data_IF_164621410142
#
_entry.id   IF_164621410142
#
_cell.length_a   1.000
_cell.length_b   1.000
_cell.length_c   1.000
_cell.angle_alpha   90.00
_cell.angle_beta   90.00
_cell.angle_gamma   90.00
#
_symmetry.space_group_name_H-M   'P 1'
#
loop_
_entity.id
_entity.type
_entity.pdbx_description
1 polymer ?
#
# COMPACT_ATOMS: atom_id res chain seq x y z
N UNK A 1 40.72 8.24 14.02
CA UNK A 1 39.13 8.10 14.44
C UNK A 1 38.69 6.88 14.23
N UNK A 2 38.63 6.23 14.82
CA UNK A 2 38.04 4.93 14.93
C UNK A 2 36.16 4.42 15.00
N UNK A 3 35.53 4.05 13.82
CA UNK A 3 34.54 4.36 13.39
C UNK A 3 34.15 2.98 14.25
N UNK A 4 33.02 3.16 15.26
CA UNK A 4 32.45 2.18 15.75
C UNK A 4 31.84 1.82 15.00
N UNK A 5 31.64 0.37 14.60
CA UNK A 5 30.57 -0.49 14.08
C UNK A 5 30.00 -1.16 15.35
N UNK A 6 28.58 -0.20 15.43
CA UNK A 6 27.70 -0.83 16.07
C UNK A 6 27.51 -2.25 15.83
N UNK A 7 27.62 -3.23 16.69
CA UNK A 7 27.25 -4.57 16.49
C UNK A 7 25.88 -4.53 16.28
N UNK A 8 24.94 -5.61 15.60
CA UNK A 8 23.50 -5.94 15.32
C UNK A 8 23.24 -6.09 16.50
N UNK A 9 22.10 -5.50 17.27
CA UNK A 9 21.53 -5.70 18.06
C UNK A 9 20.76 -6.74 18.04
N UNK A 10 20.96 -7.77 19.67
CA UNK A 10 20.30 -8.73 19.66
C UNK A 10 18.75 -8.36 18.54
N UNK A 11 18.08 -9.65 18.42
CA UNK A 11 16.71 -9.68 17.38
C UNK A 11 15.58 -9.48 18.97
N UNK A 12 15.79 -9.95 20.74
CA UNK A 12 15.27 -9.63 21.51
C UNK A 12 15.46 -8.12 21.89
N UNK A 13 16.19 -7.24 21.80
CA UNK A 13 16.18 -5.63 22.11
C UNK A 13 15.10 -5.42 21.05
N UNK A 14 15.04 -5.59 19.80
CA UNK A 14 14.26 -5.13 18.51
C UNK A 14 12.81 -5.39 18.92
N UNK A 15 11.96 -6.76 19.44
CA UNK A 15 10.74 -7.01 20.08
C UNK A 15 10.57 -6.05 21.14
N UNK A 16 11.52 -5.93 21.78
CA UNK A 16 11.35 -4.82 23.42
C UNK A 16 11.19 -3.05 23.49
N UNK A 17 12.02 -2.71 22.21
CA UNK A 17 12.38 -1.59 21.59
C UNK A 17 11.13 -1.19 20.87
N UNK A 18 9.92 -2.14 19.95
CA UNK A 18 9.02 -1.72 19.45
C UNK A 18 7.74 -1.68 20.86
N UNK A 19 7.53 -2.62 21.48
CA UNK A 19 6.90 -2.56 22.61
C UNK A 19 7.31 -1.06 23.24
N UNK A 20 7.85 -0.76 23.94
CA UNK A 20 8.26 0.54 24.34
C UNK A 20 7.85 1.96 23.46
N UNK A 21 8.24 1.63 21.85
CA UNK A 21 7.75 2.48 21.02
C UNK A 21 5.99 2.77 21.15
N UNK A 22 5.61 1.50 21.04
CA UNK A 22 4.20 1.19 20.95
C UNK A 22 3.31 2.04 22.30
N UNK A 23 3.76 1.78 23.49
CA UNK A 23 3.17 2.00 24.59
C UNK A 23 3.44 3.73 24.88
N UNK A 24 4.48 3.94 24.75
CA UNK A 24 4.87 5.70 24.11
C UNK A 24 4.06 6.19 23.41
N UNK A 25 3.83 5.88 22.21
CA UNK A 25 2.73 6.17 21.07
C UNK A 25 1.76 6.42 21.58
N UNK A 26 0.68 5.12 22.51
CA UNK A 26 -0.07 5.14 23.01
C UNK A 26 -0.39 5.71 23.98
N UNK A 27 0.85 6.10 24.95
CA UNK A 27 -0.14 7.60 25.85
C UNK A 27 0.56 8.81 25.44
N UNK A 28 1.06 9.13 24.09
CA UNK A 28 0.99 10.07 23.64
C UNK A 28 -0.31 10.59 22.78
N UNK A 29 -1.00 9.30 21.88
CA UNK A 29 -1.95 10.01 21.28
C UNK A 29 -2.97 10.05 22.48
N UNK A 30 -3.16 9.78 23.35
CA UNK A 30 -4.26 9.48 24.51
C UNK A 30 -5.41 8.66 23.85
N UNK A 31 -6.40 9.65 24.10
CA UNK A 31 -7.40 8.85 23.41
C UNK A 31 -8.24 8.25 22.39
N UNK A 32 -7.25 8.70 21.57
CA UNK A 32 -6.95 8.28 19.80
C UNK A 32 -6.46 6.70 19.85
N UNK A 33 -6.10 6.60 21.06
CA UNK A 33 -5.15 4.95 21.22
C UNK A 33 -6.44 3.75 21.20
N UNK A 34 -8.06 4.42 21.35
CA UNK A 34 -8.76 3.49 20.96
C UNK A 34 -9.32 3.12 19.91
N UNK A 35 -9.00 4.00 18.98
CA UNK A 35 -9.58 3.69 17.58
C UNK A 35 -8.16 3.00 16.88
N UNK A 36 -7.40 3.64 16.75
CA UNK A 36 -5.71 3.53 16.09
C UNK A 36 -5.14 1.97 16.46
N UNK A 37 -5.41 1.28 15.68
CA UNK A 37 -4.27 0.34 15.57
C UNK A 37 -2.82 0.15 15.59
N UNK A 38 -2.69 -0.30 17.09
CA UNK A 38 -1.47 0.32 17.25
C UNK A 38 -0.01 -0.16 16.94
N UNK A 39 -0.12 -1.33 15.96
CA UNK A 39 1.07 -1.39 14.97
C UNK A 39 1.15 -0.36 13.60
N UNK A 40 0.30 0.26 13.28
CA UNK A 40 -0.24 1.17 12.25
C UNK A 40 0.28 2.50 12.34
N UNK A 41 0.71 2.82 13.91
CA UNK A 41 1.16 3.94 14.11
C UNK A 41 2.85 4.40 13.63
N UNK A 42 2.41 5.75 12.15
CA UNK A 42 3.59 6.17 12.45
C UNK A 42 3.44 8.21 12.93
N UNK A 43 5.34 8.10 13.17
CA UNK A 43 5.44 9.19 13.84
C UNK A 43 6.34 10.24 13.30
N UNK A 44 6.03 11.31 12.53
CA UNK A 44 6.98 12.40 12.26
C UNK A 44 7.02 13.62 13.14
N UNK A 45 8.71 13.94 13.05
CA UNK A 45 8.45 15.24 13.97
C UNK A 45 8.10 15.65 15.33
N UNK A 46 7.54 14.06 15.85
CA UNK A 46 6.68 13.93 17.33
C UNK A 46 5.53 14.21 17.43
N UNK A 47 4.88 13.87 16.15
CA UNK A 47 3.55 13.73 16.20
C UNK A 47 2.64 12.73 14.99
N UNK A 48 1.55 12.08 15.48
CA UNK A 48 1.00 10.81 14.97
C UNK A 48 1.02 11.85 13.40
N UNK A 49 1.20 11.14 12.38
CA UNK A 49 1.32 11.25 10.98
C UNK A 49 0.49 9.98 9.93
N UNK A 50 0.61 8.73 10.29
CA UNK A 50 -0.16 7.95 9.82
C UNK A 50 -0.58 6.90 10.72
N UNK A 51 -1.70 6.30 10.46
CA UNK A 51 -2.31 5.64 11.61
C UNK A 51 -3.42 4.49 10.71
N UNK A 52 -4.34 3.38 10.55
CA UNK A 52 -5.33 2.71 10.39
C UNK A 52 -5.63 3.39 11.53
N UNK A 53 -7.25 2.85 11.12
CA UNK A 53 -8.63 3.32 12.00
C UNK A 53 -9.55 2.45 11.92
N UNK A 54 -9.60 1.23 12.77
CA UNK A 54 -10.75 0.48 12.47
C UNK A 54 -12.45 1.32 12.71
N UNK A 55 -13.01 1.30 11.25
CA UNK A 55 -13.91 1.99 10.95
C UNK A 55 -15.02 1.19 11.29
N UNK A 56 -14.95 0.02 11.56
CA UNK A 56 -16.18 -0.28 12.28
C UNK A 56 -16.81 -0.61 13.48
N UNK A 57 -15.82 0.36 14.60
CA UNK A 57 -16.24 1.05 15.68
C UNK A 57 -16.28 2.94 15.47
N UNK A 58 -17.72 2.71 14.64
CA UNK A 58 -18.41 4.30 14.32
C UNK A 58 -18.36 5.07 15.33
N UNK A 59 -19.14 4.64 16.62
CA UNK A 59 -19.51 5.04 17.34
C UNK A 59 -18.55 5.70 18.25
N UNK A 60 -17.15 5.26 18.65
CA UNK A 60 -15.92 5.66 18.92
C UNK A 60 -15.46 6.61 18.15
N UNK A 61 -15.47 6.59 16.78
CA UNK A 61 -14.78 7.47 16.31
C UNK A 61 -15.42 8.80 16.07
N UNK A 62 -16.78 9.05 15.82
CA UNK A 62 -18.07 10.00 16.17
C UNK A 62 -17.66 10.57 17.47
N UNK A 63 -17.47 9.86 18.79
CA UNK A 63 -17.32 10.52 20.29
C UNK A 63 -15.83 11.00 19.84
N UNK A 64 -14.34 10.84 19.50
CA UNK A 64 -13.43 10.95 19.26
C UNK A 64 -13.39 12.31 17.82
N UNK A 65 -13.99 12.57 17.44
CA UNK A 65 -14.22 13.61 16.16
C UNK A 65 -14.37 14.73 16.74
N UNK A 66 -13.19 15.63 16.17
CA UNK A 66 -13.03 17.62 16.46
C UNK A 66 -11.68 16.97 17.77
N UNK A 67 -11.34 15.47 18.20
CA UNK A 67 -10.02 15.57 18.63
C UNK A 67 -8.95 16.34 18.27
N UNK A 68 -8.09 17.05 18.97
CA UNK A 68 -6.93 17.90 18.81
C UNK A 68 -5.65 16.77 17.92
N UNK A 69 -5.40 15.78 18.53
CA UNK A 69 -4.38 14.87 18.47
C UNK A 69 -4.69 14.84 16.58
N UNK A 70 -6.08 14.52 16.07
CA UNK A 70 -6.25 14.47 14.70
C UNK A 70 -5.74 15.56 13.84
N UNK A 71 -5.58 16.43 14.58
CA UNK A 71 -4.97 17.71 13.10
C UNK A 71 -3.29 17.23 12.65
N UNK A 72 -2.82 16.27 13.30
CA UNK A 72 -1.22 16.51 12.58
C UNK A 72 -1.60 15.13 11.90
N UNK A 73 -2.43 14.29 11.88
CA UNK A 73 -2.79 13.01 11.18
C UNK A 73 -3.12 13.13 9.44
N UNK A 74 -1.76 12.78 8.60
CA UNK A 74 -1.52 13.10 7.21
C UNK A 74 -2.28 12.11 6.63
N UNK A 75 -1.86 10.37 7.13
CA UNK A 75 -2.75 9.36 6.37
C UNK A 75 -3.26 8.47 7.28
N UNK A 76 -4.44 8.30 6.65
CA UNK A 76 -5.44 7.16 7.69
C UNK A 76 -5.80 6.04 6.25
N UNK A 77 -5.45 5.26 6.71
CA UNK A 77 -5.70 3.75 5.90
C UNK A 77 -7.05 3.49 7.10
N UNK A 78 -8.36 3.29 6.54
CA UNK A 78 -9.71 2.47 6.61
C UNK A 78 -9.38 1.10 6.84
N UNK A 79 -9.40 0.70 8.31
CA UNK A 79 -9.70 -0.97 8.22
C UNK A 79 -11.47 -1.27 8.57
N UNK A 80 -11.74 -1.40 7.73
CA UNK A 80 -13.36 -1.83 8.18
C UNK A 80 -14.51 -1.77 6.87
N UNK A 81 -16.08 -1.70 7.01
CA UNK A 81 -16.36 -1.78 6.06
C UNK A 81 -17.56 -0.11 6.04
N UNK A 82 -17.29 0.49 7.37
CA UNK A 82 -17.62 1.33 7.91
C UNK A 82 -17.48 2.97 7.51
N UNK A 83 -17.85 4.06 7.49
CA UNK A 83 -17.11 5.35 6.65
C UNK A 83 -17.34 6.35 7.73
N UNK A 84 -16.43 6.76 8.70
CA UNK A 84 -16.33 8.09 9.30
C UNK A 84 -16.52 9.03 8.33
N UNK A 85 -17.56 9.71 7.73
CA UNK A 85 -17.35 10.54 6.90
C UNK A 85 -17.26 12.10 7.57
N UNK A 86 -17.50 12.32 8.85
CA UNK A 86 -17.66 13.25 10.16
C UNK A 86 -16.52 13.52 10.08
N UNK A 87 -15.52 12.13 10.64
CA UNK A 87 -14.18 13.04 11.03
C UNK A 87 -13.44 13.44 9.66
N UNK A 88 -13.74 12.90 8.63
CA UNK A 88 -12.59 13.18 7.50
C UNK A 88 -12.77 14.64 6.55
N UNK A 89 -14.12 15.14 6.76
CA UNK A 89 -14.50 16.54 6.22
C UNK A 89 -14.15 17.49 8.29
N UNK A 90 -13.64 16.74 9.49
CA UNK A 90 -13.99 17.88 10.21
C UNK A 90 -12.74 18.90 10.00
N UNK A 91 -12.64 20.10 10.58
CA UNK A 91 -12.29 20.87 9.89
C UNK A 91 -10.47 21.21 11.33
N UNK A 92 -10.48 19.96 11.99
CA UNK A 92 -9.74 19.27 12.61
C UNK A 92 -8.58 18.51 11.92
N UNK A 93 -8.71 18.17 10.55
CA UNK A 93 -8.52 16.84 9.83
C UNK A 93 -7.50 17.91 8.75
N UNK A 94 -7.17 19.49 8.92
CA UNK A 94 -6.12 20.21 7.86
C UNK A 94 -5.47 19.53 7.39
N UNK A 95 -4.25 18.67 7.90
CA UNK A 95 -3.31 18.33 7.61
C UNK A 95 -3.74 16.67 7.01
N UNK A 96 -4.46 16.46 6.39
CA UNK A 96 -4.84 14.73 6.11
C UNK A 96 -4.63 15.59 4.95
N UNK A 97 -3.61 14.52 4.04
CA UNK A 97 -3.86 14.73 2.85
C UNK A 97 -3.62 12.96 1.38
N UNK A 98 -4.02 11.76 2.71
CA UNK A 98 -4.10 10.85 2.06
C UNK A 98 -5.26 10.10 3.36
N UNK A 99 -6.61 9.18 2.09
CA UNK A 99 -6.62 8.07 2.58
C UNK A 99 -7.23 7.46 1.79
N UNK A 100 -6.95 6.24 2.77
CA UNK A 100 -6.91 4.68 1.89
C UNK A 100 -7.94 3.89 2.20
N UNK A 101 -8.08 2.76 2.00
CA UNK A 101 -9.15 1.75 1.91
C UNK A 101 -10.59 1.93 1.81
N UNK A 102 -10.81 2.86 1.53
CA UNK A 102 -12.28 3.70 1.60
C UNK A 102 -12.76 2.44 0.51
N UNK A 103 -13.68 1.52 0.99
CA UNK A 103 -14.74 0.83 0.17
C UNK A 103 -15.22 1.27 -0.47
N UNK A 104 -15.73 0.03 -1.68
CA UNK A 104 -16.51 1.23 -2.84
C UNK A 104 -17.49 1.52 -2.55
N UNK A 105 -18.37 0.64 -1.72
CA UNK A 105 -19.85 1.09 -1.44
C UNK A 105 -19.77 2.31 -0.45
N UNK A 106 -18.65 2.92 -0.35
CA UNK A 106 -18.39 3.83 0.75
C UNK A 106 -18.23 5.01 -0.71
N UNK A 107 -17.57 5.04 -1.38
CA UNK A 107 -16.85 6.16 -2.45
C UNK A 107 -17.88 6.65 -2.98
N UNK A 108 -19.13 5.79 -3.51
CA UNK A 108 -20.19 7.11 -3.28
C UNK A 108 -20.29 8.51 -2.89
N UNK A 109 -20.37 7.87 -1.52
CA UNK A 109 -20.64 8.92 -0.41
C UNK A 109 -19.65 9.71 -0.48
N UNK A 110 -18.28 9.26 -0.40
CA UNK A 110 -17.43 10.42 -0.32
C UNK A 110 -17.17 11.48 -2.21
N UNK A 111 -18.18 10.98 -3.38
CA UNK A 111 -17.82 11.18 -4.42
C UNK A 111 -19.25 12.63 -4.20
N UNK A 112 -20.57 12.24 -3.59
CA UNK A 112 -21.32 13.12 -3.63
C UNK A 112 -21.13 14.12 -2.30
N UNK A 113 -19.66 13.84 -1.40
CA UNK A 113 -19.46 14.99 -0.39
C UNK A 113 -19.06 16.08 -1.00
N UNK A 114 -18.23 17.11 -0.42
CA UNK A 114 -18.24 18.15 -0.45
C UNK A 114 -16.69 18.65 -1.78
N UNK A 115 -17.39 18.76 -2.42
CA UNK A 115 -15.95 19.12 -3.74
C UNK A 115 -14.49 19.46 -3.46
N UNK A 116 -14.36 19.95 -2.55
CA UNK A 116 -13.44 20.44 -1.45
C UNK A 116 -12.28 19.54 -0.56
N UNK A 117 -12.79 18.26 -0.74
CA UNK A 117 -11.60 17.87 0.06
C UNK A 117 -9.93 17.85 -0.09
N UNK A 118 -9.65 18.25 0.96
CA UNK A 118 -8.09 18.67 0.91
C UNK A 118 -7.29 17.42 0.49
N UNK A 119 -7.53 16.17 0.31
CA UNK A 119 -7.17 14.81 -0.01
C UNK A 119 -6.41 15.09 -1.33
N UNK A 120 -4.44 14.87 -1.49
CA UNK A 120 -4.05 14.80 -2.37
C UNK A 120 -4.23 13.41 -2.98
N UNK A 121 -4.22 12.22 -1.97
CA UNK A 121 -4.36 10.79 -2.46
C UNK A 121 -5.90 10.20 -1.88
N UNK A 122 -6.17 9.22 -2.79
CA UNK A 122 -7.42 8.23 -2.50
C UNK A 122 -7.14 7.37 -2.78
N UNK A 123 -7.39 6.25 -2.10
CA UNK A 123 -7.37 4.57 -2.31
C UNK A 123 -8.48 4.12 -2.04
N UNK A 124 -8.87 3.14 -2.81
CA UNK A 124 -10.19 2.85 -2.70
C UNK A 124 -9.84 0.93 -2.93
N UNK A 125 -10.67 0.49 -1.91
CA UNK A 125 -10.25 -1.28 -1.53
C UNK A 125 -11.30 -1.72 -2.62
N UNK A 126 -10.80 -2.67 -3.18
CA UNK A 126 -11.79 -2.88 -4.88
C UNK A 126 -13.03 -3.01 -4.95
N UNK A 127 -13.47 -2.77 -5.78
CA UNK A 127 -15.31 -2.44 -6.12
C UNK A 127 -14.95 -4.64 -5.55
N UNK A 128 -16.61 -4.53 -5.11
CA UNK A 128 -17.40 -5.86 -5.00
C UNK A 128 -17.18 -5.25 -6.82
N UNK A 129 -17.67 -6.94 -6.98
CA UNK A 129 -17.69 -6.99 -8.25
C UNK A 129 -19.25 -6.28 -9.35
N UNK A 130 -18.65 -5.19 -10.05
CA UNK A 130 -20.09 -4.14 -10.53
C UNK A 130 -19.75 -2.93 -10.52
N UNK A 131 -18.72 -2.48 -10.47
CA UNK A 131 -18.66 -0.69 -10.30
C UNK A 131 -17.20 -0.23 -11.22
N UNK A 132 -17.41 -0.82 -12.33
CA UNK A 132 -16.26 -0.21 -13.56
C UNK A 132 -16.25 0.58 -13.81
N UNK A 133 -17.06 2.24 -13.35
CA UNK A 133 -17.02 3.35 -13.44
C UNK A 133 -16.78 3.79 -12.57
N UNK A 134 -16.59 3.56 -11.32
CA UNK A 134 -16.32 4.41 -10.23
C UNK A 134 -15.03 5.19 -10.03
N UNK A 135 -13.79 4.40 -10.78
CA UNK A 135 -12.25 5.23 -11.07
C UNK A 135 -12.71 6.41 -11.97
N UNK A 136 -13.26 6.30 -12.68
CA UNK A 136 -13.62 7.49 -13.81
C UNK A 136 -14.04 8.24 -12.63
N UNK A 137 -14.94 8.39 -12.12
CA UNK A 137 -15.98 9.26 -11.04
C UNK A 137 -15.21 10.16 -10.16
N UNK A 138 -14.40 9.11 -9.88
CA UNK A 138 -13.37 9.94 -8.65
C UNK A 138 -12.17 10.56 -9.26
N UNK A 139 -11.79 10.24 -10.42
CA UNK A 139 -10.81 11.42 -10.96
C UNK A 139 -11.48 12.42 -11.46
N UNK A 140 -12.61 12.55 -11.93
CA UNK A 140 -13.83 13.93 -12.34
C UNK A 140 -14.15 14.53 -10.59
N UNK A 141 -14.31 14.09 -9.76
CA UNK A 141 -14.21 14.68 -8.31
C UNK A 141 -12.97 15.00 -7.81
N UNK A 142 -11.67 14.31 -7.98
CA UNK A 142 -10.57 15.17 -7.21
C UNK A 142 -9.69 15.13 -8.38
N UNK A 143 -9.44 16.40 -9.04
CA UNK A 143 -8.78 16.27 -10.30
C UNK A 143 -7.38 16.82 -9.52
N UNK A 144 -7.26 16.83 -8.58
CA UNK A 144 -5.74 17.49 -8.05
C UNK A 144 -5.26 16.04 -7.13
N UNK A 145 -5.84 15.35 -7.35
CA UNK A 145 -5.42 13.48 -6.93
C UNK A 145 -4.39 13.06 -7.25
N UNK A 146 -2.84 13.51 -6.93
CA UNK A 146 -1.53 13.55 -7.62
C UNK A 146 -1.64 11.22 -7.98
N UNK A 147 -2.42 10.86 -6.90
CA UNK A 147 -2.36 9.56 -7.62
C UNK A 147 -3.98 9.11 -7.07
N UNK A 148 -4.29 7.99 -7.54
CA UNK A 148 -5.65 7.06 -7.53
C UNK A 148 -4.93 5.88 -7.23
N UNK A 149 -5.19 5.09 -5.69
CA UNK A 149 -4.47 3.88 -5.77
C UNK A 149 -6.07 3.09 -5.91
N UNK A 150 -6.36 1.79 -6.85
CA UNK A 150 -7.18 1.12 -6.51
C UNK A 150 -6.50 0.13 -6.38
N UNK A 151 -7.41 -0.84 -5.17
CA UNK A 151 -7.11 -2.45 -4.90
C UNK A 151 -7.38 -3.21 -6.01
N UNK A 152 -7.17 -4.40 -6.20
CA UNK A 152 -7.71 -5.38 -6.47
C UNK A 152 -8.17 -6.82 -6.00
N UNK A 153 -9.04 -7.61 -5.63
CA UNK A 153 -9.54 -8.62 -5.06
C UNK A 153 -9.34 -10.01 -5.94
N UNK A 154 -9.16 -10.98 -5.45
CA UNK A 154 -8.82 -12.08 -6.33
C UNK A 154 -9.58 -12.56 -7.35
N UNK A 155 -11.12 -11.87 -7.20
CA UNK A 155 -12.05 -12.94 -7.84
C UNK A 155 -12.77 -11.86 -9.12
N UNK A 156 -12.13 -10.68 -9.44
CA UNK A 156 -12.27 -9.63 -10.37
C UNK A 156 -11.07 -9.44 -11.50
N UNK A 157 -10.19 -10.21 -11.68
CA UNK A 157 -8.76 -10.03 -12.33
C UNK A 157 -9.20 -10.17 -14.04
N UNK A 158 -9.84 -10.69 -14.37
CA UNK A 158 -10.38 -10.98 -15.73
C UNK A 158 -11.23 -9.85 -16.21
N UNK A 159 -12.22 -9.69 -15.69
CA UNK A 159 -12.94 -8.55 -15.93
C UNK A 159 -12.13 -6.93 -15.72
N UNK A 160 -11.06 -7.10 -14.41
CA UNK A 160 -10.29 -5.32 -14.48
C UNK A 160 -9.60 -5.02 -15.43
N UNK A 161 -8.59 -6.11 -16.08
CA UNK A 161 -8.04 -6.29 -17.44
C UNK A 161 -7.90 -5.95 -18.89
N UNK A 162 -9.62 -5.73 -18.44
CA UNK A 162 -9.95 -4.73 -19.67
C UNK A 162 -10.69 -3.24 -19.85
N UNK A 163 -10.51 -3.44 -18.38
CA UNK A 163 -11.24 -1.94 -18.18
C UNK A 163 -10.01 -0.61 -18.11
N UNK A 164 -8.73 -1.02 -17.89
CA UNK A 164 -7.59 -0.25 -16.86
C UNK A 164 -6.81 -0.48 -18.47
N UNK A 165 -7.26 -1.38 -19.53
CA UNK A 165 -5.52 -0.67 -21.15
C UNK A 165 -5.80 0.54 -21.52
N UNK A 166 -6.88 1.29 -21.21
CA UNK A 166 -7.44 2.72 -22.16
C UNK A 166 -6.72 3.69 -21.03
N UNK A 167 -6.97 4.04 -19.46
CA UNK A 167 -6.19 4.03 -18.58
C UNK A 167 -4.75 4.12 -18.60
N UNK A 168 -3.78 3.27 -18.65
CA UNK A 168 -2.76 2.57 -18.39
C UNK A 168 -1.89 3.55 -19.36
N UNK A 169 -2.55 3.36 -20.72
CA UNK A 169 -1.62 4.54 -21.38
C UNK A 169 -1.46 5.72 -21.42
N UNK A 170 -2.11 6.53 -20.47
CA UNK A 170 -2.33 7.51 -20.21
C UNK A 170 -1.25 7.81 -18.81
N UNK A 171 -1.48 7.23 -18.25
CA UNK A 171 -0.26 7.22 -16.33
C UNK A 171 0.93 7.39 -17.20
N UNK A 172 1.99 8.55 -17.19
CA UNK A 172 2.79 8.76 -17.32
C UNK A 172 3.93 8.74 -16.10
N UNK A 173 3.20 8.84 -14.70
CA UNK A 173 4.51 8.47 -13.57
C UNK A 173 3.67 7.59 -12.42
N UNK A 174 3.56 6.36 -12.61
CA UNK A 174 3.04 5.68 -11.16
C UNK A 174 1.60 5.42 -11.12
N UNK A 175 1.30 4.20 -11.76
CA UNK A 175 0.29 3.53 -10.96
C UNK A 175 0.43 2.40 -9.82
N UNK A 176 -0.12 2.76 -8.72
CA UNK A 176 -0.33 1.67 -7.30
C UNK A 176 -1.43 0.82 -7.57
N UNK A 177 -1.33 -0.53 -7.47
CA UNK A 177 -2.45 -1.91 -7.57
C UNK A 177 -1.68 -2.09 -6.72
N UNK A 178 -2.79 -2.94 -5.83
CA UNK A 178 -2.19 -3.91 -4.54
C UNK A 178 -3.34 -4.73 -5.39
N UNK A 179 -2.43 -6.24 -5.34
CA UNK A 179 -3.18 -7.27 -5.68
C UNK A 179 -2.97 -8.46 -4.87
N UNK A 180 -4.20 -9.19 -4.65
CA UNK A 180 -3.87 -10.68 -4.05
C UNK A 180 -2.98 -11.64 -5.03
N UNK A 181 -1.66 -12.47 -4.65
CA UNK A 181 -0.61 -12.37 -5.31
C UNK A 181 -0.66 -13.81 -6.18
N UNK A 182 -1.66 -14.09 -6.06
CA UNK A 182 -2.58 -15.23 -7.10
C UNK A 182 -3.23 -14.39 -8.45
N UNK A 183 -3.59 -13.18 -8.30
CA UNK A 183 -3.73 -12.58 -9.75
C UNK A 183 -2.67 -11.67 -10.51
N UNK A 184 -1.11 -11.85 -9.67
CA UNK A 184 -0.03 -11.46 -10.46
C UNK A 184 -0.17 -11.75 -11.40
N UNK A 185 0.09 -12.91 -12.13
CA UNK A 185 0.23 -13.11 -13.37
C UNK A 185 -0.35 -12.93 -14.66
N UNK A 186 -1.80 -12.50 -14.49
CA UNK A 186 -2.82 -12.58 -15.17
C UNK A 186 -2.83 -10.63 -15.33
N UNK A 187 -2.29 -10.03 -14.09
CA UNK A 187 -1.69 -9.13 -14.46
C UNK A 187 -0.34 -8.57 -15.12
N UNK A 188 0.55 -9.25 -14.61
CA UNK A 188 1.62 -8.63 -15.29
C UNK A 188 1.36 -9.22 -16.96
N UNK A 189 0.63 -9.97 -17.08
CA UNK A 189 0.63 -10.44 -18.85
C UNK A 189 0.13 -9.21 -19.67
N UNK A 190 -0.50 -8.88 -18.81
CA UNK A 190 -1.85 -7.12 -19.49
C UNK A 190 -0.31 -6.26 -19.19
N UNK A 191 0.21 -6.22 -18.47
CA UNK A 191 1.27 -4.97 -17.94
C UNK A 191 2.70 -5.12 -18.77
N UNK A 192 2.81 -6.48 -18.97
CA UNK A 192 4.26 -6.41 -19.94
C UNK A 192 3.80 -6.37 -21.67
N UNK A 193 2.45 -6.43 -21.64
CA UNK A 193 2.44 -6.28 -22.88
C UNK A 193 1.65 -4.97 -23.65
N UNK A 194 1.90 -4.31 -22.21
CA UNK A 194 0.89 -2.89 -22.86
C UNK A 194 1.59 -1.72 -22.27
N UNK A 195 2.44 -2.08 -21.05
CA UNK A 195 2.99 -0.75 -20.24
C UNK A 195 4.26 -0.26 -21.11
N UNK A 196 4.37 0.46 -20.95
CA UNK A 196 6.05 1.44 -21.65
C UNK A 196 7.02 0.57 -20.58
N UNK A 197 8.09 0.43 -21.02
CA UNK A 197 9.41 -0.30 -20.59
C UNK A 197 9.77 0.28 -19.40
N UNK A 198 9.15 1.68 -18.58
CA UNK A 198 9.96 2.60 -17.86
C UNK A 198 8.86 2.80 -17.06
N UNK A 199 7.73 1.97 -17.34
CA UNK A 199 6.90 2.38 -15.97
C UNK A 199 6.83 1.60 -14.92
N UNK A 200 6.84 2.27 -13.69
CA UNK A 200 7.01 1.75 -12.75
C UNK A 200 5.51 1.03 -11.90
N UNK A 201 5.46 0.11 -12.04
CA UNK A 201 4.22 -0.71 -11.31
C UNK A 201 4.79 -1.17 -9.51
N UNK A 202 3.63 -1.01 -8.75
CA UNK A 202 3.90 -1.28 -7.63
C UNK A 202 2.78 -2.11 -7.09
N UNK A 203 2.93 -3.47 -7.02
CA UNK A 203 1.96 -4.39 -6.19
C UNK A 203 1.91 -4.47 -4.61
N UNK A 204 1.00 -4.66 -4.09
CA UNK A 204 0.92 -4.71 -2.37
C UNK A 204 -0.25 -5.64 -1.94
N UNK A 205 0.25 -6.72 -1.16
CA UNK A 205 -1.07 -7.31 -0.75
C UNK A 205 -1.83 -6.85 0.77
N UNK A 206 -2.68 -5.96 0.23
CA UNK A 206 -2.79 -4.83 1.61
C UNK A 206 -1.61 -3.99 2.19
N UNK A 207 -1.69 -2.72 2.53
CA UNK A 207 -1.29 -1.89 2.87
C UNK A 207 -0.06 -2.17 3.39
N UNK A 208 0.16 -3.43 4.32
CA UNK A 208 0.95 -3.42 5.33
C UNK A 208 1.64 -4.60 5.08
N UNK A 209 1.37 -5.82 3.75
CA UNK A 209 1.74 -6.91 3.77
C UNK A 209 2.00 -7.23 2.27
N UNK A 210 3.07 -7.98 1.66
CA UNK A 210 3.57 -8.06 0.34
C UNK A 210 4.46 -7.66 -0.37
N UNK A 211 4.52 -7.13 -1.69
CA UNK A 211 5.82 -6.71 -2.81
C UNK A 211 5.61 -5.87 -3.21
N UNK A 212 6.50 -4.81 -3.35
CA UNK A 212 6.34 -4.01 -4.43
C UNK A 212 7.24 -4.64 -5.60
N UNK A 213 6.75 -4.98 -6.40
CA UNK A 213 7.28 -5.21 -7.75
C UNK A 213 7.46 -4.39 -8.72
N UNK A 214 8.57 -3.86 -9.04
CA UNK A 214 8.61 -2.94 -10.02
C UNK A 214 9.08 -3.12 -11.42
N UNK A 215 8.72 -3.15 -12.64
CA UNK A 215 9.44 -3.60 -14.11
C UNK A 215 9.64 -2.59 -14.68
N UNK A 216 11.22 -2.73 -15.06
CA UNK A 216 11.59 -1.57 -15.79
C UNK A 216 12.72 -2.18 -16.96
N UNK A 217 11.56 -2.59 -18.13
CA UNK A 217 12.20 -3.35 -19.07
C UNK A 217 12.57 -4.55 -18.78
N UNK A 218 13.85 -5.38 -19.31
CA UNK A 218 14.17 -6.14 -19.19
C UNK A 218 14.81 -6.23 -17.27
N UNK A 219 14.37 -5.08 -16.54
CA UNK A 219 15.00 -4.99 -15.19
C UNK A 219 13.23 -5.60 -14.27
N UNK A 220 13.81 -6.22 -12.70
CA UNK A 220 12.48 -6.53 -12.21
C UNK A 220 13.39 -5.94 -10.45
N UNK A 221 12.58 -4.98 -10.02
CA UNK A 221 12.84 -4.76 -8.64
C UNK A 221 12.09 -5.12 -7.86
N UNK A 222 12.52 -6.47 -6.82
CA UNK A 222 11.63 -7.02 -5.64
C UNK A 222 11.80 -6.79 -4.22
N UNK A 223 10.92 -5.87 -3.74
CA UNK A 223 11.05 -5.71 -2.48
C UNK A 223 9.71 -6.19 -1.72
N UNK A 224 10.71 -6.98 -0.83
CA UNK A 224 9.02 -7.83 0.11
C UNK A 224 8.80 -6.18 1.46
N UNK A 225 7.61 -6.61 1.51
CA UNK A 225 7.14 -5.27 2.76
C UNK A 225 6.58 -6.12 3.81
N UNK A 226 7.63 -6.36 4.58
CA UNK A 226 6.78 -6.74 6.04
C UNK A 226 6.55 -5.70 6.58
N UNK A 227 4.78 -5.53 7.12
CA UNK A 227 4.49 -4.46 8.18
C UNK A 227 4.66 -5.10 9.59
N UNK A 228 4.93 -3.97 11.12
CA UNK A 228 4.43 -4.79 12.14
C UNK A 228 5.11 -6.06 12.32
N UNK A 229 6.51 -6.35 12.32
CA UNK A 229 6.92 -7.33 12.64
C UNK A 229 6.53 -8.79 12.32
N UNK A 230 5.94 -8.86 12.01
CA UNK A 230 5.86 -10.11 10.94
C UNK A 230 6.67 -10.13 9.82
N UNK A 231 7.15 -11.72 9.81
CA UNK A 231 7.94 -11.95 8.65
C UNK A 231 7.27 -11.33 7.20
N UNK A 232 8.14 -10.59 6.93
CA UNK A 232 8.15 -10.16 5.15
C UNK A 232 7.63 -12.04 3.98
N UNK A 233 6.31 -11.21 3.27
CA UNK A 233 5.48 -11.99 2.96
C UNK A 233 6.92 -12.71 2.23
N UNK A 234 7.29 -14.36 2.30
CA UNK A 234 8.12 -15.23 1.49
C UNK A 234 8.32 -15.02 0.23
N UNK A 235 9.27 -14.38 -0.52
CA UNK A 235 9.09 -14.78 -1.88
C UNK A 235 8.75 -15.68 -2.66
N UNK A 236 8.40 -16.94 -2.50
CA UNK A 236 8.21 -18.22 -3.02
C UNK A 236 7.01 -17.97 -3.82
N UNK A 237 5.83 -17.21 -2.62
CA UNK A 237 4.79 -17.14 -3.53
C UNK A 237 4.75 -16.19 -4.33
N UNK A 238 5.50 -15.18 -4.80
CA UNK A 238 5.96 -13.98 -6.02
C UNK A 238 6.75 -15.00 -7.01
N UNK A 239 7.61 -15.92 -6.73
CA UNK A 239 8.33 -16.53 -7.22
C UNK A 239 7.55 -17.37 -8.29
N UNK A 240 6.63 -18.13 -7.50
CA UNK A 240 5.67 -19.35 -8.06
C UNK A 240 4.59 -18.15 -9.43
N UNK A 241 4.16 -17.06 -9.15
CA UNK A 241 3.48 -15.95 -9.55
C UNK A 241 4.05 -15.42 -10.93
N UNK A 242 5.22 -15.41 -10.95
CA UNK A 242 6.26 -14.92 -11.46
C UNK A 242 6.75 -15.69 -12.85
N UNK A 243 6.93 -17.38 -12.19
CA UNK A 243 7.34 -18.15 -13.38
C UNK A 243 7.05 -18.66 -14.83
N UNK A 244 5.89 -17.80 -15.51
CA UNK A 244 5.31 -17.86 -16.77
C UNK A 244 6.23 -17.39 -17.08
N UNK A 245 6.78 -15.93 -16.45
CA UNK A 245 8.25 -14.76 -16.95
C UNK A 245 9.64 -15.57 -17.02
N UNK A 246 9.81 -16.80 -16.32
CA UNK A 246 11.11 -17.21 -16.54
C UNK A 246 12.42 -16.86 -17.48
N UNK A 247 13.15 -16.53 -17.84
CA UNK A 247 13.72 -16.08 -19.33
C UNK A 247 13.51 -15.34 -19.39
N UNK A 248 12.88 -14.42 -19.15
CA UNK A 248 12.45 -12.73 -20.24
C UNK A 248 13.47 -11.94 -19.09
N UNK A 249 13.55 -11.61 -17.60
CA UNK A 249 14.14 -10.73 -16.79
C UNK A 249 15.94 -10.52 -16.90
N UNK A 250 16.47 -9.78 -17.77
CA UNK A 250 18.12 -9.88 -17.63
C UNK A 250 18.69 -8.86 -16.13
N UNK A 251 18.29 -8.49 -15.45
CA UNK A 251 18.43 -8.07 -13.84
C UNK A 251 17.00 -8.16 -13.11
N UNK A 252 17.29 -8.68 -11.98
CA UNK A 252 16.69 -8.35 -11.13
C UNK A 252 17.26 -8.39 -9.79
N UNK A 253 16.87 -7.12 -9.17
CA UNK A 253 17.09 -6.42 -8.02
C UNK A 253 16.61 -6.65 -6.63
N UNK A 254 16.80 -6.82 -5.60
CA UNK A 254 16.44 -7.33 -4.59
C UNK A 254 16.36 -6.36 -3.45
N UNK A 255 15.89 -6.02 -3.06
CA UNK A 255 15.66 -4.43 -2.10
C UNK A 255 16.11 -5.47 -0.71
N UNK A 256 15.87 -6.33 -0.09
CA UNK A 256 15.91 -6.81 0.98
C UNK A 256 16.28 -8.40 1.24
N UNK A 257 16.82 -9.40 2.43
CA UNK A 257 17.32 -10.27 2.69
C UNK A 257 16.62 -11.02 2.34
N UNK A 258 16.93 -11.70 0.49
CA UNK A 258 15.81 -13.40 0.86
C UNK A 258 17.27 -14.79 1.25
N UNK A 259 16.62 -15.59 1.36
CA UNK A 259 17.07 -16.97 2.15
C UNK A 259 17.51 -17.34 0.91
N UNK A 260 18.73 -18.42 1.47
CA UNK A 260 19.68 -18.66 -0.11
C UNK A 260 18.46 -19.78 -0.82
N UNK A 261 17.45 -19.72 -0.55
CA UNK A 261 16.79 -20.83 -1.34
C UNK A 261 15.67 -20.04 -2.16
N UNK A 262 15.09 -18.97 -0.86
CA UNK A 262 14.59 -17.88 -2.09
C UNK A 262 15.63 -17.14 -3.40
N UNK A 263 17.00 -17.24 -2.96
CA UNK A 263 17.51 -16.69 -3.96
C UNK A 263 17.49 -17.55 -5.56
N UNK A 264 17.96 -18.71 -4.71
CA UNK A 264 18.01 -19.73 -5.55
C UNK A 264 16.74 -19.79 -6.88
N UNK A 265 15.17 -19.81 -5.86
CA UNK A 265 14.17 -19.71 -6.95
C UNK A 265 13.92 -18.18 -7.59
N UNK A 266 14.42 -17.14 -7.26
CA UNK A 266 14.47 -15.89 -7.75
C UNK A 266 15.15 -15.99 -8.99
N UNK A 267 16.48 -16.69 -8.80
CA UNK A 267 17.10 -17.10 -10.30
C UNK A 267 16.73 -17.88 -11.36
N UNK A 268 16.33 -18.20 -11.03
CA UNK A 268 15.06 -19.30 -12.20
C UNK A 268 14.24 -18.31 -12.69
N UNK A 269 14.09 -17.13 -12.78
CA UNK A 269 13.29 -16.01 -13.03
C UNK A 269 14.23 -15.58 -14.24
N UNK A 270 15.69 -15.32 -14.25
CA UNK A 270 16.42 -14.52 -15.20
C UNK A 270 16.64 -15.45 -16.49
N UNK A 271 16.74 -14.29 -17.77
CA UNK A 271 17.18 -14.68 -18.37
C UNK A 271 18.80 -15.70 -18.65
N UNK A 272 19.44 -16.46 -19.56
CA UNK A 272 20.56 -17.03 -20.03
C UNK A 272 21.40 -15.52 -19.39
N UNK A 273 22.36 -15.81 -18.57
CA UNK A 273 23.26 -14.48 -18.48
C UNK A 273 22.66 -13.58 -17.62
N UNK A 274 21.66 -13.41 -17.18
CA UNK A 274 20.95 -12.47 -16.37
C UNK A 274 21.83 -12.54 -14.86
N UNK A 275 21.32 -11.29 -14.10
CA UNK A 275 22.04 -10.73 -13.16
C UNK A 275 21.09 -10.79 -11.73
N UNK A 276 21.45 -11.02 -10.86
CA UNK A 276 20.42 -10.92 -9.54
C UNK A 276 21.22 -9.78 -8.71
N UNK A 277 20.97 -8.76 -8.55
CA UNK A 277 21.82 -7.92 -7.61
C UNK A 277 21.01 -7.89 -6.48
N UNK A 278 21.50 -7.57 -5.28
CA UNK A 278 20.95 -7.82 -4.17
C UNK A 278 21.78 -6.54 -2.96
#
# INVERSE_FOLDING_TARGET
>A
MASSRASPRAPADAKEERALIAAHGARWIGELAALVEHDSMRFEDGFLAWCAIDSDRLGVVEQLTGNVGWSTVQHIYLAGNAFPHGLLVDPIMKSLASVTGIRSAVAERVLAGPATYPWKRVGIDPPDAGRAELPAQLRRTFPEATALHLHAARRTISDFAFLWSDAFAQLTTIGFVSLAVSAIPAFLDVALARVAPTTTIEFSEYHHLGYMVRVAGPMLELRSRAAWGRRATRYGDLVRALQPYAGTFTRIRLHDRATKVERAEIETLLAPGGELVS
#
